data_IF_246611188346
#
_entry.id   IF_246611188346
#
_cell.length_a   1.000
_cell.length_b   1.000
_cell.length_c   1.000
_cell.angle_alpha   90.00
_cell.angle_beta   90.00
_cell.angle_gamma   90.00
#
_symmetry.space_group_name_H-M   'P 1'
#
loop_
_entity.id
_entity.type
_entity.pdbx_description
1 polymer ?
#
# COMPACT_ATOMS: atom_id res chain seq x y z
N UNK A 1 10.10 -10.95 16.05
CA UNK A 1 10.80 -10.82 14.37
C UNK A 1 9.85 -10.49 13.83
N UNK A 2 9.66 -9.42 13.30
CA UNK A 2 8.02 -8.80 12.36
C UNK A 2 8.25 -9.67 10.57
N UNK A 3 7.58 -10.08 10.18
CA UNK A 3 7.87 -10.56 9.13
C UNK A 3 5.97 -9.76 8.11
N UNK A 4 6.61 -9.42 7.52
CA UNK A 4 5.47 -9.45 6.36
C UNK A 4 5.69 -10.18 5.24
N UNK A 5 4.15 -10.80 4.94
CA UNK A 5 4.02 -11.78 3.91
C UNK A 5 3.10 -10.97 2.70
N UNK A 6 3.49 -11.15 1.13
CA UNK A 6 2.85 -10.05 0.41
C UNK A 6 2.99 -10.73 -0.78
N UNK A 7 2.45 -10.20 -1.61
CA UNK A 7 2.65 -9.71 -3.19
C UNK A 7 3.75 -8.39 -3.28
N UNK A 8 4.73 -8.60 -3.99
CA UNK A 8 5.73 -7.38 -4.25
C UNK A 8 5.17 -5.83 -5.06
N UNK A 9 3.91 -6.08 -5.69
CA UNK A 9 3.37 -5.14 -6.53
C UNK A 9 2.01 -4.87 -5.44
N UNK A 10 1.40 -5.46 -4.64
CA UNK A 10 0.44 -4.89 -4.22
C UNK A 10 0.23 -3.90 -3.52
N UNK A 11 -1.02 -2.63 -4.10
CA UNK A 11 -0.59 -1.73 -3.20
C UNK A 11 -0.74 -1.39 -1.56
N UNK A 12 -1.30 -2.29 -1.04
CA UNK A 12 -1.82 -2.32 0.22
C UNK A 12 -0.66 -3.18 0.91
N UNK A 13 0.18 -4.00 0.15
CA UNK A 13 1.44 -4.87 0.58
C UNK A 13 2.60 -3.92 0.59
N UNK A 14 2.62 -2.82 -0.15
CA UNK A 14 3.59 -1.39 -0.60
C UNK A 14 3.13 -0.65 0.71
N UNK A 15 2.23 -0.41 1.28
CA UNK A 15 1.73 0.44 2.49
C UNK A 15 2.14 0.13 3.41
N UNK A 16 2.24 -1.38 3.94
CA UNK A 16 2.85 -2.07 4.69
C UNK A 16 4.02 -2.35 4.92
N UNK A 17 4.69 -2.41 4.21
CA UNK A 17 6.00 -2.54 3.27
C UNK A 17 6.87 -1.38 4.18
N UNK A 18 6.54 -0.02 3.27
CA UNK A 18 6.83 1.69 3.57
C UNK A 18 6.95 1.65 5.03
N UNK A 19 5.67 1.26 5.64
CA UNK A 19 5.95 1.67 7.32
C UNK A 19 6.99 1.09 7.68
N UNK A 20 7.13 -0.26 7.74
CA UNK A 20 7.98 -1.04 8.17
C UNK A 20 9.49 -0.57 7.94
N UNK A 21 9.79 -0.25 6.24
CA UNK A 21 10.73 0.26 5.55
C UNK A 21 11.11 1.72 6.69
N UNK A 22 9.74 2.50 6.99
CA UNK A 22 10.01 3.77 7.75
C UNK A 22 10.69 3.95 9.21
N UNK A 23 9.98 2.51 9.57
CA UNK A 23 10.24 2.74 11.46
C UNK A 23 11.69 2.40 11.67
N UNK A 24 12.51 1.50 10.91
CA UNK A 24 14.13 1.23 10.68
C UNK A 24 14.04 -0.33 11.34
N UNK A 25 13.08 -0.62 11.86
CA UNK A 25 13.14 -1.74 12.93
C UNK A 25 13.02 -3.11 11.77
N UNK A 26 13.97 -4.04 11.93
CA UNK A 26 14.68 -5.17 11.30
C UNK A 26 13.45 -5.98 11.13
N UNK A 27 13.30 -6.18 9.96
CA UNK A 27 11.77 -6.83 9.61
C UNK A 27 12.46 -8.04 8.32
N UNK A 28 11.55 -9.19 8.36
CA UNK A 28 11.39 -10.04 6.95
C UNK A 28 10.46 -9.80 5.94
N UNK A 29 10.69 -10.05 5.09
CA UNK A 29 9.99 -9.64 3.78
C UNK A 29 9.62 -11.62 3.00
N UNK A 30 8.54 -12.01 2.99
CA UNK A 30 8.45 -13.07 2.24
C UNK A 30 7.39 -13.24 1.12
N UNK A 31 7.94 -12.81 0.03
CA UNK A 31 6.82 -13.05 -0.88
C UNK A 31 6.06 -14.46 -1.44
N UNK A 32 4.82 -14.27 -1.84
CA UNK A 32 4.45 -15.11 -2.02
C UNK A 32 3.50 -15.72 -3.58
N UNK A 33 3.48 -16.99 -3.94
CA UNK A 33 2.71 -16.54 -5.88
C UNK A 33 1.43 -16.11 -5.46
N UNK A 34 1.40 -15.63 -6.75
CA UNK A 34 -0.27 -14.99 -6.73
C UNK A 34 -0.95 -16.87 -6.62
N UNK A 35 -0.86 -17.61 -7.84
CA UNK A 35 -1.72 -18.96 -7.24
C UNK A 35 -1.94 -19.80 -6.07
N UNK A 36 -0.62 -19.33 -5.04
CA UNK A 36 -0.91 -20.34 -4.00
C UNK A 36 -0.43 -19.56 -2.44
N UNK A 37 -1.99 -19.47 -1.74
CA UNK A 37 -2.08 -19.44 -0.58
C UNK A 37 -2.09 -20.20 0.75
N UNK A 38 -1.62 -21.12 0.37
CA UNK A 38 -1.29 -22.10 1.42
C UNK A 38 -0.41 -21.07 2.57
N UNK A 39 0.13 -20.91 2.75
CA UNK A 39 0.92 -20.46 3.90
C UNK A 39 0.05 -19.51 4.46
N UNK A 40 -0.61 -18.76 3.95
CA UNK A 40 -1.60 -17.62 4.25
C UNK A 40 -2.83 -18.64 5.23
N UNK A 41 -3.39 -19.47 4.58
CA UNK A 41 -4.28 -20.16 5.27
C UNK A 41 -4.30 -20.97 6.42
N UNK A 42 -2.80 -21.15 6.18
CA UNK A 42 -2.41 -22.36 7.30
C UNK A 42 -2.30 -21.30 8.97
N UNK A 43 -1.29 -20.12 8.17
CA UNK A 43 -0.87 -19.16 9.29
C UNK A 43 -2.36 -18.32 10.00
N UNK A 44 -3.21 -18.01 9.33
CA UNK A 44 -4.64 -17.61 9.99
C UNK A 44 -5.39 -18.07 10.00
N UNK A 45 -5.13 -20.01 10.45
CA UNK A 45 -5.92 -21.06 11.22
C UNK A 45 -7.64 -21.00 9.76
N UNK A 46 -7.05 -20.85 8.80
CA UNK A 46 -8.27 -20.48 7.49
C UNK A 46 -9.03 -19.34 7.40
N UNK A 47 -8.96 -18.45 8.36
CA UNK A 47 -9.87 -17.34 8.42
C UNK A 47 -9.77 -16.36 7.31
N UNK A 48 -8.36 -16.17 6.51
CA UNK A 48 -7.95 -14.99 5.86
C UNK A 48 -7.15 -15.67 5.10
N UNK A 49 -7.27 -15.63 3.28
CA UNK A 49 -6.42 -15.75 2.00
C UNK A 49 -6.01 -14.79 1.52
N UNK A 50 -6.07 -13.78 1.57
CA UNK A 50 -5.49 -12.42 1.19
C UNK A 50 -3.98 -11.63 1.72
N UNK A 51 -3.53 -10.80 1.13
CA UNK A 51 -2.25 -10.40 1.62
C UNK A 51 -2.40 -8.83 1.59
N UNK A 52 -2.23 -7.88 2.76
CA UNK A 52 -0.36 -8.00 3.37
C UNK A 52 -1.44 -9.32 4.70
N UNK A 53 -0.24 -9.77 5.19
CA UNK A 53 -0.37 -10.67 6.06
C UNK A 53 0.54 -10.25 6.94
N UNK A 54 0.47 -9.60 8.51
CA UNK A 54 1.94 -9.15 9.47
C UNK A 54 1.77 -10.64 10.51
N UNK A 55 3.19 -10.88 10.60
CA UNK A 55 3.56 -12.12 12.12
C UNK A 55 4.56 -11.26 12.58
N UNK A 56 4.10 -11.24 14.29
CA UNK A 56 5.28 -10.64 14.62
C UNK A 56 5.55 -12.07 16.05
N UNK A 57 6.39 -12.89 15.76
CA UNK A 57 6.85 -13.39 16.89
C UNK A 57 5.21 -14.63 16.67
N UNK A 58 4.69 -14.81 18.08
CA UNK A 58 3.16 -15.94 17.59
C UNK A 58 2.20 -14.86 17.14
N UNK A 59 1.75 -13.95 17.28
CA UNK A 59 1.07 -12.66 16.91
C UNK A 59 0.89 -12.93 15.46
N UNK A 60 -0.65 -12.90 14.57
CA UNK A 60 -0.95 -12.96 13.37
C UNK A 60 -1.93 -11.58 12.89
N UNK A 61 -1.40 -10.75 12.03
CA UNK A 61 -2.48 -9.73 12.14
C UNK A 61 -2.79 -9.70 10.69
N UNK A 62 -4.19 -9.72 10.21
CA UNK A 62 -4.72 -9.48 9.01
C UNK A 62 -5.83 -8.50 8.55
N UNK A 63 -6.21 -7.81 7.59
CA UNK A 63 -7.13 -6.93 7.19
C UNK A 63 -8.63 -7.78 7.54
N UNK A 64 -9.70 -6.90 8.19
CA UNK A 64 -10.85 -7.09 7.90
C UNK A 64 -11.49 -6.59 6.73
N UNK A 65 -12.52 -7.23 6.65
CA UNK A 65 -13.54 -6.54 5.68
C UNK A 65 -14.25 -4.79 6.15
N UNK A 66 -14.51 -5.21 7.11
CA UNK A 66 -15.07 -3.75 8.03
C UNK A 66 -13.71 -2.84 8.15
N UNK A 67 -12.32 -3.45 7.83
CA UNK A 67 -11.42 -2.07 8.48
C UNK A 67 -10.29 -2.37 7.94
N UNK A 68 -9.67 -1.94 7.13
CA UNK A 68 -8.33 -2.47 6.36
C UNK A 68 -6.96 -1.72 6.90
N UNK A 69 -7.15 -1.18 8.17
CA UNK A 69 -6.10 -0.57 8.75
C UNK A 69 -5.95 -1.14 10.16
N UNK A 70 -6.02 -2.58 10.08
CA UNK A 70 -5.42 -3.52 11.19
C UNK A 70 -4.02 -3.61 11.43
N UNK A 71 -3.91 -3.84 10.05
CA UNK A 71 -1.82 -4.17 10.35
C UNK A 71 -1.00 -2.58 10.45
N UNK A 72 -2.05 -1.47 9.76
CA UNK A 72 -0.78 -0.53 9.90
C UNK A 72 -1.25 0.32 11.03
N UNK A 73 -1.66 0.23 11.83
CA UNK A 73 -2.49 0.28 13.33
C UNK A 73 -1.96 -0.46 14.18
N UNK A 74 -1.66 -2.01 14.13
CA UNK A 74 -0.86 -2.41 14.77
C UNK A 74 0.91 -2.18 14.45
N UNK A 75 1.41 -1.87 13.52
CA UNK A 75 2.80 -1.47 13.39
C UNK A 75 2.83 -0.20 14.24
N UNK A 76 1.94 0.71 13.88
CA UNK A 76 2.14 1.96 15.07
C UNK A 76 2.14 1.74 16.32
N UNK A 77 0.89 1.27 16.85
CA UNK A 77 0.91 1.12 18.46
C UNK A 77 2.16 -0.16 18.78
N UNK A 78 2.63 -0.89 18.00
CA UNK A 78 3.80 -1.33 18.12
C UNK A 78 5.45 -0.55 18.42
N UNK A 79 5.44 -0.10 17.39
CA UNK A 79 6.66 0.51 17.37
C UNK A 79 6.51 2.18 17.50
N UNK A 80 5.25 2.62 17.98
CA UNK A 80 5.21 4.28 18.54
C UNK A 80 5.60 5.24 17.44
N UNK A 81 5.11 4.94 16.24
CA UNK A 81 5.08 5.66 14.96
C UNK A 81 4.37 6.84 15.15
N UNK A 82 3.40 7.26 15.80
CA UNK A 82 2.76 8.35 15.68
C UNK A 82 1.58 8.48 14.55
N UNK A 83 1.42 7.35 13.84
CA UNK A 83 0.34 7.67 12.48
C UNK A 83 -0.67 8.00 12.34
N UNK A 84 -1.20 7.59 13.54
CA UNK A 84 -2.49 7.90 14.11
C UNK A 84 -3.12 8.79 15.05
N UNK A 85 -2.64 9.99 15.04
CA UNK A 85 -2.78 10.66 16.24
C UNK A 85 -4.04 11.36 15.96
N UNK A 86 -4.75 10.96 17.53
CA UNK A 86 -5.74 10.92 17.71
C UNK A 86 -6.96 12.68 16.91
N UNK A 87 -6.26 13.38 16.66
CA UNK A 87 -6.58 14.83 16.58
C UNK A 87 -6.86 14.52 15.03
N UNK A 88 -6.45 13.54 14.15
CA UNK A 88 -6.62 13.85 13.06
C UNK A 88 -7.46 12.56 12.60
N UNK A 89 -8.01 11.38 13.30
CA UNK A 89 -8.64 10.62 13.19
C UNK A 89 -9.84 10.28 11.94
N UNK A 90 -10.92 11.98 11.90
CA UNK A 90 -11.34 11.79 11.02
C UNK A 90 -11.48 12.15 9.89
N UNK A 91 -10.74 12.95 9.60
CA UNK A 91 -9.65 13.34 8.08
C UNK A 91 -9.14 12.02 7.78
N UNK A 92 -8.39 11.38 8.38
CA UNK A 92 -7.66 10.47 8.18
C UNK A 92 -8.61 9.33 7.55
N UNK A 93 -9.87 9.47 8.52
CA UNK A 93 -10.57 7.84 7.60
C UNK A 93 -11.41 8.79 6.59
N UNK A 94 -11.39 9.83 6.38
CA UNK A 94 -12.13 10.45 5.16
C UNK A 94 -11.14 10.19 4.14
N UNK A 95 -9.46 10.72 3.86
CA UNK A 95 -8.65 10.51 3.04
C UNK A 95 -8.60 9.33 2.56
N UNK A 96 -8.36 8.36 3.44
CA UNK A 96 -8.11 6.42 3.12
C UNK A 96 -9.08 6.19 2.49
N UNK A 97 -10.70 6.59 2.88
CA UNK A 97 -11.66 6.12 2.00
C UNK A 97 -11.67 6.55 0.71
N UNK A 98 -11.29 8.33 0.53
CA UNK A 98 -11.31 8.38 -0.95
C UNK A 98 -9.94 8.10 -1.32
N UNK A 99 -8.91 7.63 -1.14
CA UNK A 99 -7.87 6.95 -1.70
C UNK A 99 -8.56 5.43 -2.14
N UNK A 100 -8.67 5.20 -1.18
CA UNK A 100 -9.47 3.30 -1.67
C UNK A 100 -10.42 3.57 -2.45
N UNK A 101 -11.24 4.42 -2.50
CA UNK A 101 -12.73 4.12 -3.49
C UNK A 101 -12.03 4.80 -4.83
N UNK A 102 -11.37 5.94 -5.18
CA UNK A 102 -11.20 7.03 -6.16
C UNK A 102 -9.61 6.68 -6.75
N UNK A 103 -9.09 6.29 -5.89
CA UNK A 103 -7.36 5.95 -6.38
C UNK A 103 -7.40 4.92 -6.53
N UNK A 104 -7.05 3.89 -5.83
CA UNK A 104 -6.66 2.68 -5.73
C UNK A 104 -7.02 1.87 -6.87
N UNK A 105 -8.82 1.29 -7.49
CA UNK A 105 -8.81 1.35 -8.38
C UNK A 105 -8.51 1.77 -9.76
N UNK A 106 -7.79 3.11 -9.52
CA UNK A 106 -7.09 3.70 -11.24
C UNK A 106 -5.49 3.15 -10.91
N UNK A 107 -4.96 3.16 -10.35
CA UNK A 107 -3.34 2.71 -10.01
C UNK A 107 -3.29 1.07 -10.25
N UNK A 108 -4.00 0.05 -9.79
CA UNK A 108 -4.32 -0.85 -9.98
C UNK A 108 -4.70 -1.45 -11.42
N UNK A 109 -5.39 -0.76 -12.09
CA UNK A 109 -5.85 -1.34 -13.36
C UNK A 109 -4.66 -1.14 -14.38
N UNK A 110 -3.82 0.49 -13.69
CA UNK A 110 -3.14 1.17 -15.12
C UNK A 110 -2.28 0.25 -15.00
N UNK A 111 -1.66 -0.22 -13.77
CA UNK A 111 -0.62 -1.40 -13.67
C UNK A 111 -0.68 -3.02 -13.91
N UNK A 112 -2.15 -3.13 -13.61
CA UNK A 112 -2.28 -4.72 -13.69
C UNK A 112 -2.04 -5.07 -15.43
N UNK A 113 -2.53 -4.27 -16.27
CA UNK A 113 -2.68 -4.23 -17.34
C UNK A 113 -1.67 -4.71 -18.25
N UNK A 114 -0.29 -4.46 -17.60
CA UNK A 114 0.85 -4.54 -18.07
C UNK A 114 1.59 -5.72 -16.72
N UNK A 115 1.04 -6.37 -16.37
CA UNK A 115 1.38 -7.60 -15.32
C UNK A 115 2.49 -8.68 -15.56
N UNK A 116 2.66 -8.96 -17.44
CA UNK A 116 3.30 -9.61 -17.51
C UNK A 116 5.34 -8.97 -17.60
N UNK A 117 5.26 -7.88 -17.52
CA UNK A 117 6.09 -7.08 -16.86
C UNK A 117 6.81 -7.47 -15.49
N UNK A 118 6.24 -7.98 -14.24
CA UNK A 118 6.14 -7.81 -12.72
C UNK A 118 5.71 -9.22 -12.74
N UNK A 119 4.79 -9.73 -12.96
CA UNK A 119 4.47 -11.16 -12.83
C UNK A 119 5.48 -12.37 -13.30
N UNK A 120 6.10 -13.30 -12.55
CA UNK A 120 7.25 -14.53 -13.10
C UNK A 120 6.09 -15.04 -13.83
N UNK A 121 6.61 -15.39 -15.36
CA UNK A 121 6.09 -16.22 -16.51
C UNK A 121 5.37 -17.82 -16.17
N UNK A 122 5.14 -18.17 -14.96
CA UNK A 122 4.84 -19.74 -14.41
C UNK A 122 3.88 -19.23 -13.36
N UNK A 123 3.64 -18.08 -13.26
CA UNK A 123 2.27 -17.63 -12.60
C UNK A 123 1.44 -16.50 -13.49
N UNK A 124 1.42 -16.31 -14.70
CA UNK A 124 0.93 -14.74 -15.24
C UNK A 124 -0.83 -15.58 -15.64
N UNK A 125 -0.97 -17.07 -15.50
CA UNK A 125 -2.18 -17.65 -16.24
C UNK A 125 -2.81 -17.70 -14.58
N UNK A 126 -2.33 -17.91 -13.42
CA UNK A 126 -3.01 -17.53 -12.67
C UNK A 126 -3.54 -16.60 -11.91
N UNK A 127 -2.78 -15.25 -12.41
CA UNK A 127 -2.76 -14.23 -12.35
C UNK A 127 -3.99 -13.42 -12.84
N UNK A 128 -3.63 -13.99 -14.08
CA UNK A 128 -5.08 -13.38 -14.98
C UNK A 128 -6.31 -14.11 -14.92
N UNK A 129 -6.51 -15.59 -14.55
CA UNK A 129 -7.53 -16.04 -14.12
C UNK A 129 -8.41 -15.22 -12.92
N UNK A 130 -7.65 -15.02 -12.15
CA UNK A 130 -7.89 -14.31 -11.07
C UNK A 130 -8.37 -13.53 -10.45
N UNK A 131 -7.64 -12.64 -12.11
CA UNK A 131 -8.00 -10.76 -12.68
C UNK A 131 -9.71 -10.55 -13.27
N UNK A 132 -9.46 -11.70 -13.86
CA UNK A 132 -10.66 -12.04 -14.64
C UNK A 132 -11.97 -12.31 -14.03
N UNK A 133 -11.49 -13.41 -12.88
CA UNK A 133 -12.67 -14.11 -12.24
C UNK A 133 -13.55 -12.64 -11.16
N UNK A 134 -12.64 -11.55 -10.95
CA UNK A 134 -12.95 -10.53 -9.73
C UNK A 134 -13.72 -9.46 -10.82
N UNK A 135 -13.12 -9.41 -11.73
CA UNK A 135 -13.26 -7.89 -12.84
C UNK A 135 -14.02 -8.61 -14.09
N UNK A 136 -14.22 -9.39 -14.60
CA UNK A 136 -14.66 -10.12 -15.53
C UNK A 136 -13.48 -9.97 -16.31
N UNK A 137 -13.99 -11.24 -17.70
CA UNK A 137 -12.82 -11.54 -18.71
C UNK A 137 -12.53 -10.77 -19.56
N UNK A 138 -11.58 -10.60 -19.90
CA UNK A 138 -10.47 -9.70 -20.61
C UNK A 138 -10.42 -8.46 -20.03
N UNK A 139 -10.60 -8.34 -18.84
CA UNK A 139 -10.26 -7.06 -17.99
C UNK A 139 -9.25 -6.42 -18.42
N UNK A 140 -7.85 -7.27 -18.06
CA UNK A 140 -6.72 -6.97 -18.57
C UNK A 140 -6.36 -6.03 -19.50
N UNK A 141 -6.72 -6.74 -20.94
CA UNK A 141 -6.88 -5.88 -21.96
C UNK A 141 -7.86 -4.58 -22.20
N UNK A 142 -8.95 -5.12 -21.73
CA UNK A 142 -10.11 -3.72 -21.85
C UNK A 142 -9.39 -2.56 -20.82
N UNK A 143 -8.76 -2.73 -19.37
CA UNK A 143 -8.24 -1.63 -18.82
C UNK A 143 -6.81 -1.30 -20.27
N UNK A 144 -6.18 -1.69 -20.83
CA UNK A 144 -4.79 -1.20 -21.43
C UNK A 144 -5.33 -0.66 -22.30
N UNK A 145 -6.63 -0.89 -23.14
CA UNK A 145 -7.39 -0.38 -24.56
C UNK A 145 -8.21 1.38 -23.88
N UNK A 146 -7.96 1.36 -22.88
CA UNK A 146 -8.68 2.68 -21.74
C UNK A 146 -7.66 3.26 -20.61
N UNK A 147 -6.70 2.71 -21.41
CA UNK A 147 -4.99 3.47 -20.60
C UNK A 147 -5.34 5.10 -20.66
N UNK A 148 -5.62 5.97 -21.60
CA UNK A 148 -5.64 7.38 -21.48
C UNK A 148 -7.08 7.94 -20.63
N UNK A 149 -8.02 7.28 -20.54
CA UNK A 149 -8.76 7.63 -20.22
C UNK A 149 -8.89 7.19 -18.47
N UNK A 150 -8.32 6.12 -18.22
CA UNK A 150 -7.76 6.06 -16.53
C UNK A 150 -6.83 6.53 -15.80
N UNK A 151 -6.18 7.14 -17.05
CA UNK A 151 -4.62 8.14 -16.52
C UNK A 151 -5.66 9.45 -17.15
N UNK A 152 -6.38 9.97 -17.38
CA UNK A 152 -7.21 11.35 -17.02
C UNK A 152 -7.61 11.57 -15.71
N UNK A 153 -8.48 10.09 -15.78
CA UNK A 153 -9.22 10.19 -14.51
C UNK A 153 -8.49 10.37 -13.00
N UNK A 154 -7.22 9.44 -13.01
CA UNK A 154 -6.37 9.48 -11.97
C UNK A 154 -5.93 10.58 -12.01
N UNK A 155 -5.49 11.28 -12.83
CA UNK A 155 -5.05 12.87 -12.87
C UNK A 155 -5.83 13.59 -12.10
N UNK A 156 -7.36 13.85 -12.71
CA UNK A 156 -8.34 14.91 -11.82
C UNK A 156 -8.13 14.08 -10.39
N UNK A 157 -8.56 12.98 -9.84
CA UNK A 157 -8.38 12.76 -8.69
C UNK A 157 -7.31 12.59 -7.89
N UNK A 158 -5.84 12.65 -8.28
CA UNK A 158 -4.92 13.70 -7.34
C UNK A 158 -4.72 14.67 -7.44
N UNK A 159 -5.74 15.72 -8.13
CA UNK A 159 -5.47 17.49 -7.65
C UNK A 159 -6.17 17.73 -6.58
N UNK A 160 -6.52 16.92 -5.51
CA UNK A 160 -7.02 17.45 -4.12
C UNK A 160 -5.33 17.22 -3.28
N UNK A 161 -4.70 16.13 -3.19
CA UNK A 161 -3.49 15.75 -2.95
C UNK A 161 -2.32 17.00 -3.45
N UNK A 162 -2.25 17.45 -4.33
CA UNK A 162 -1.42 18.50 -5.11
C UNK A 162 -1.98 19.69 -4.17
N UNK A 163 -3.30 19.82 -3.90
CA UNK A 163 -3.68 21.24 -3.39
C UNK A 163 -3.31 21.21 -2.11
N UNK A 164 -3.44 20.06 -1.52
CA UNK A 164 -2.81 19.92 0.08
C UNK A 164 -1.49 20.25 0.60
N UNK A 165 -0.20 19.56 -0.38
CA UNK A 165 0.80 19.68 -0.29
C UNK A 165 1.37 21.37 -0.84
N UNK A 166 0.43 22.37 -1.13
CA UNK A 166 0.95 23.92 -1.60
C UNK A 166 1.57 24.42 -0.44
N UNK A 167 1.31 23.80 1.21
CA UNK A 167 1.81 24.50 1.85
C UNK A 167 2.52 23.53 3.35
N UNK A 168 2.58 22.16 2.75
CA UNK A 168 3.02 21.79 3.86
C UNK A 168 3.84 20.15 2.95
N UNK A 169 4.56 19.77 3.97
CA UNK A 169 5.55 18.88 3.75
C UNK A 169 4.43 17.41 3.16
N UNK A 170 3.98 16.74 3.82
CA UNK A 170 2.85 15.66 4.07
C UNK A 170 1.49 16.40 4.15
N UNK A 171 0.41 15.12 4.03
CA UNK A 171 -0.67 15.40 3.88
C UNK A 171 -1.64 16.22 4.56
N UNK A 172 -1.05 15.96 5.25
CA UNK A 172 -2.23 16.89 7.10
C UNK A 172 -1.22 17.54 8.12
N UNK A 173 0.18 17.03 8.53
CA UNK A 173 1.27 18.18 8.75
C UNK A 173 2.12 18.25 8.37
N UNK A 174 3.51 18.45 9.10
CA UNK A 174 5.00 18.68 9.22
C UNK A 174 5.14 16.99 9.49
N UNK A 175 4.55 16.19 9.46
CA UNK A 175 4.96 14.54 9.40
C UNK A 175 4.51 13.81 8.93
N UNK A 176 5.01 12.35 8.23
CA UNK A 176 4.15 11.43 7.64
C UNK A 176 3.08 10.85 8.67
N UNK A 177 1.46 10.92 8.20
CA UNK A 177 0.69 10.24 9.00
C UNK A 177 0.51 8.78 8.45
N UNK A 178 -0.42 8.34 8.48
CA UNK A 178 -0.79 6.95 7.81
C UNK A 178 -1.67 6.88 5.97
N UNK A 179 -2.51 7.81 5.94
CA UNK A 179 -3.16 8.26 4.91
C UNK A 179 -1.31 8.73 3.81
N UNK A 180 -0.25 9.48 4.18
CA UNK A 180 0.81 9.50 3.66
C UNK A 180 1.47 8.09 3.01
N UNK A 181 1.58 7.06 3.38
CA UNK A 181 1.54 5.55 3.35
C UNK A 181 1.25 5.31 2.66
N UNK A 182 -0.53 5.44 2.57
CA UNK A 182 -1.95 4.94 2.24
C UNK A 182 -1.94 5.28 0.70
N UNK A 183 -1.69 6.42 0.12
CA UNK A 183 -1.66 7.35 -0.92
C UNK A 183 -0.24 6.66 -1.47
N UNK A 184 0.88 6.98 -0.77
CA UNK A 184 2.23 6.15 -1.60
C UNK A 184 2.16 4.89 -2.27
N UNK A 185 1.67 3.95 -1.07
CA UNK A 185 1.50 2.61 -1.56
C UNK A 185 0.52 2.09 -3.04
N UNK A 186 -0.33 3.25 -3.10
CA UNK A 186 -1.11 3.31 -4.66
C UNK A 186 -0.68 3.43 -5.79
N UNK A 187 0.60 4.73 -5.41
CA UNK A 187 1.60 5.07 -6.45
C UNK A 187 2.49 4.48 -7.16
N UNK A 188 3.09 3.80 -5.86
CA UNK A 188 4.18 3.07 -6.10
C UNK A 188 3.85 1.94 -6.23
N UNK A 189 2.29 1.44 -6.27
CA UNK A 189 1.85 0.55 -7.20
C UNK A 189 1.77 1.00 -8.54
N UNK A 190 1.13 1.87 -8.99
CA UNK A 190 0.81 2.42 -10.41
C UNK A 190 2.09 2.46 -11.32
N UNK A 191 3.47 2.90 -10.13
CA UNK A 191 4.60 2.68 -10.71
C UNK A 191 5.30 1.64 -10.74
N UNK A 192 4.78 0.56 -10.19
CA UNK A 192 5.62 -0.38 -10.48
C UNK A 192 6.18 -1.33 -11.80
N UNK A 193 5.48 -1.44 -12.11
CA UNK A 193 5.42 -2.57 -13.70
C UNK A 193 6.87 -1.09 -14.72
N UNK A 194 6.89 0.48 -14.20
CA UNK A 194 7.99 0.81 -14.78
C UNK A 194 7.26 1.33 -16.33
N UNK A 195 5.87 1.25 -16.24
CA UNK A 195 4.94 1.81 -17.79
C UNK A 195 4.41 3.17 -17.48
N UNK A 196 4.33 3.45 -15.88
CA UNK A 196 3.33 4.66 -15.55
C UNK A 196 4.64 5.43 -14.74
N UNK A 197 4.32 6.92 -14.66
CA UNK A 197 4.66 7.42 -13.49
C UNK A 197 3.89 8.08 -12.45
N UNK A 198 4.17 8.83 -11.79
CA UNK A 198 3.62 10.30 -10.80
C UNK A 198 3.01 11.21 -11.95
N UNK A 199 2.06 11.35 -12.14
CA UNK A 199 1.90 12.90 -13.14
C UNK A 199 2.65 14.08 -13.61
N UNK A 200 3.21 14.41 -14.31
CA UNK A 200 3.77 15.46 -14.38
C UNK A 200 3.09 16.81 -13.93
N UNK A 201 1.71 17.02 -14.17
CA UNK A 201 1.11 18.16 -14.06
C UNK A 201 1.14 18.26 -12.68
N UNK A 202 1.38 17.41 -11.42
CA UNK A 202 1.23 17.00 -10.20
C UNK A 202 2.53 17.40 -9.34
N UNK A 203 3.54 18.20 -9.64
CA UNK A 203 4.96 18.48 -9.49
C UNK A 203 4.68 18.60 -7.95
N UNK A 204 4.30 19.22 -7.20
CA UNK A 204 4.05 18.78 -5.39
C UNK A 204 4.60 17.35 -4.82
N UNK A 205 2.98 16.64 -5.36
CA UNK A 205 3.23 15.54 -5.59
C UNK A 205 4.02 13.95 -5.62
N UNK A 206 4.73 14.82 -7.17
CA UNK A 206 6.08 13.75 -7.35
C UNK A 206 7.57 14.52 -6.76
N UNK A 207 7.36 15.25 -6.42
CA UNK A 207 8.47 15.98 -4.75
C UNK A 207 8.16 15.00 -3.87
N UNK A 208 7.01 15.26 -3.12
CA UNK A 208 6.53 14.06 -2.25
C UNK A 208 6.62 12.82 -2.13
N UNK A 209 6.42 12.00 -3.23
CA UNK A 209 6.52 10.88 -3.39
C UNK A 209 7.60 10.39 -3.15
N UNK A 210 8.67 11.04 -4.03
CA UNK A 210 10.13 11.08 -4.00
C UNK A 210 10.72 10.96 -2.21
N UNK A 211 9.99 12.16 -1.90
CA UNK A 211 10.38 12.07 -0.09
C UNK A 211 9.55 10.71 0.21
N UNK A 212 8.95 10.69 0.26
CA UNK A 212 7.86 9.13 1.03
C UNK A 212 8.53 7.79 0.52
N UNK A 213 9.24 8.13 -0.46
CA UNK A 213 10.28 6.90 -0.79
C UNK A 213 10.81 6.16 0.27
N UNK A 214 11.92 7.56 0.38
CA UNK A 214 13.61 7.54 0.99
C UNK A 214 13.10 8.09 3.11
N UNK A 215 12.00 8.44 3.05
CA UNK A 215 12.33 9.10 5.17
C UNK A 215 12.39 7.79 5.21
N UNK A 216 12.95 8.09 6.71
CA UNK A 216 13.25 7.08 7.80
C UNK A 216 12.55 7.74 9.21
N UNK A 217 11.99 7.24 9.97
CA UNK A 217 11.07 7.81 11.35
C UNK A 217 12.25 8.53 12.19
N UNK A 218 12.38 9.53 13.06
CA UNK A 218 13.64 9.83 13.89
C UNK A 218 13.47 8.45 14.58
N UNK A 219 15.06 8.00 15.25
CA UNK A 219 15.00 6.73 15.76
C UNK A 219 13.57 6.61 16.66
N UNK A 220 13.24 5.10 16.92
CA UNK A 220 12.71 5.61 17.76
C UNK A 220 13.21 4.98 19.10
N UNK A 221 13.14 6.12 20.35
CA UNK A 221 13.55 5.84 21.69
C UNK A 221 14.04 4.55 22.24
N UNK A 222 14.62 4.03 22.41
CA UNK A 222 14.96 2.64 22.76
C UNK A 222 14.72 2.56 24.03
N UNK A 223 13.44 2.06 24.75
CA UNK A 223 12.93 2.14 25.89
C UNK A 223 13.71 1.07 26.04
N UNK A 224 14.54 1.26 26.70
CA UNK A 224 15.70 -0.20 27.47
C UNK A 224 14.44 -0.24 28.38
N UNK A 225 13.82 -1.39 28.60
CA UNK A 225 12.76 -2.00 29.58
C UNK A 225 13.78 -2.31 30.63
N UNK A 226 14.09 -1.49 31.57
CA UNK A 226 14.65 -1.79 33.18
C UNK A 226 13.94 -3.21 33.69
N UNK A 227 14.54 -4.53 33.13
CA UNK A 227 13.61 -5.45 33.94
C UNK A 227 14.36 -5.17 35.34
N UNK A 228 13.38 -4.52 36.58
CA UNK A 228 13.38 -5.00 37.50
C UNK A 228 12.45 -6.37 38.40
#
# INVERSE_FOLDING_TARGET
>A
MIELIQFPWSPYCLVQRRILDFSRVPHRITNIPPGDRSLIWRITRQRYYQVPVLRDGRTVVFETDDNSQVIAKYIDDRLRLGLFPHQFDGIQDLLWRYIDNDVEGLTFKLNDAYFQEFVPRAEQLAYRRHKERKFGRHCLEQWREQENSLRMELEARLVPFEQMLAHRDYLLDGEPRFVDFNLWGMLANLTYSGRHEVPVAHARLRDWFSRMSTIKSAAARSSRIRRK
#
